data_IF_043775966906
#
_entry.id   IF_043775966906
#
_cell.length_a   1.000
_cell.length_b   1.000
_cell.length_c   1.000
_cell.angle_alpha   90.00
_cell.angle_beta   90.00
_cell.angle_gamma   90.00
#
_symmetry.space_group_name_H-M   'P 1'
#
loop_
_entity.id
_entity.type
_entity.pdbx_description
1 polymer ?
#
# COMPACT_ATOMS: atom_id res chain seq x y z
N UNK A 1 19.41 -9.82 10.88
CA UNK A 1 17.80 -10.43 9.81
C UNK A 1 18.24 -10.43 8.17
N UNK A 2 18.12 -11.28 7.76
CA UNK A 2 17.79 -11.95 6.25
C UNK A 2 16.70 -10.64 5.89
N UNK A 3 17.31 -10.01 5.21
CA UNK A 3 16.50 -9.07 3.96
C UNK A 3 15.47 -9.61 3.58
N UNK A 4 14.04 -9.92 3.87
CA UNK A 4 12.56 -10.17 3.62
C UNK A 4 12.36 -9.79 1.86
N UNK A 5 13.26 -10.63 0.97
CA UNK A 5 13.22 -9.88 -0.57
C UNK A 5 11.45 -9.72 -1.24
N UNK A 6 11.87 -8.74 -2.06
CA UNK A 6 9.79 -8.36 -2.17
C UNK A 6 9.63 -9.38 -3.12
N UNK A 7 8.79 -10.05 -3.39
CA UNK A 7 7.97 -11.07 -3.92
C UNK A 7 6.88 -10.54 -4.47
N UNK A 8 6.53 -11.04 -5.87
CA UNK A 8 4.90 -10.87 -5.68
C UNK A 8 3.99 -11.36 -5.06
N UNK A 9 4.47 -12.49 -4.95
CA UNK A 9 3.41 -13.36 -3.86
C UNK A 9 3.19 -12.53 -2.36
N UNK A 10 4.40 -12.54 -1.86
CA UNK A 10 4.43 -11.36 -0.93
C UNK A 10 3.46 -10.27 -0.28
N UNK A 11 3.71 -9.55 -1.76
CA UNK A 11 3.15 -8.33 -1.79
C UNK A 11 1.29 -8.58 -2.81
N UNK A 12 1.12 -9.20 -2.94
CA UNK A 12 -0.84 -9.50 -3.32
C UNK A 12 -0.22 -9.03 -4.62
N UNK A 13 0.69 -9.04 -5.28
CA UNK A 13 0.35 -8.92 -6.90
C UNK A 13 0.29 -9.73 -7.78
N UNK A 14 0.08 -10.02 -8.82
CA UNK A 14 0.25 -10.80 -9.88
C UNK A 14 0.21 -10.58 -11.44
N UNK A 15 0.93 -11.28 -12.17
CA UNK A 15 1.09 -11.32 -13.71
C UNK A 15 -0.72 -11.31 -14.53
N UNK A 16 -1.03 -10.78 -15.21
CA UNK A 16 -2.18 -10.82 -15.73
C UNK A 16 -1.87 -10.62 -17.28
N UNK A 17 -1.12 -10.50 -17.91
CA UNK A 17 -0.55 -10.60 -19.12
C UNK A 17 1.13 -10.57 -19.53
N UNK A 18 1.48 -11.38 -20.31
CA UNK A 18 2.44 -11.49 -20.96
C UNK A 18 2.49 -11.64 -22.34
N UNK A 19 3.48 -11.24 -23.09
CA UNK A 19 3.52 -11.39 -24.74
C UNK A 19 5.41 -11.08 -24.97
N UNK A 20 5.69 -12.35 -25.92
CA UNK A 20 6.86 -12.22 -26.44
C UNK A 20 6.87 -11.77 -28.33
N UNK A 21 7.77 -11.08 -28.63
CA UNK A 21 7.62 -10.43 -29.72
C UNK A 21 9.13 -11.54 -30.56
N UNK A 22 8.71 -12.10 -31.29
CA UNK A 22 9.30 -12.88 -32.11
C UNK A 22 10.15 -12.47 -33.67
N UNK A 23 11.08 -11.52 -33.72
CA UNK A 23 12.01 -10.88 -35.10
C UNK A 23 11.47 -11.93 -36.20
N UNK A 24 11.65 -11.56 -37.44
CA UNK A 24 11.85 -12.34 -38.59
C UNK A 24 10.95 -13.60 -38.38
N UNK A 25 9.97 -14.25 -37.32
CA UNK A 25 9.09 -15.10 -37.68
C UNK A 25 8.30 -14.83 -38.69
N UNK A 26 8.66 -15.13 -40.09
CA UNK A 26 7.46 -14.99 -41.31
C UNK A 26 6.90 -16.21 -41.93
N UNK A 27 7.55 -17.30 -41.40
CA UNK A 27 7.27 -18.75 -41.79
C UNK A 27 6.29 -19.41 -41.11
N UNK A 28 4.76 -19.69 -41.76
CA UNK A 28 3.14 -19.75 -40.96
C UNK A 28 3.71 -21.29 -40.06
N UNK A 29 4.59 -22.17 -41.17
CA UNK A 29 4.88 -23.56 -40.89
C UNK A 29 5.73 -23.87 -39.30
N UNK A 30 6.92 -22.64 -39.23
CA UNK A 30 7.62 -22.01 -37.78
C UNK A 30 6.85 -21.86 -36.97
N UNK A 31 5.48 -21.06 -37.09
CA UNK A 31 4.89 -20.78 -35.85
C UNK A 31 3.50 -21.88 -35.36
N UNK A 32 2.99 -22.42 -36.49
CA UNK A 32 2.10 -23.43 -36.01
C UNK A 32 3.10 -24.95 -35.57
N UNK A 33 4.23 -24.63 -35.41
CA UNK A 33 5.48 -25.67 -34.86
C UNK A 33 5.61 -25.47 -33.34
N UNK A 34 5.88 -23.93 -33.62
CA UNK A 34 5.78 -23.57 -31.89
C UNK A 34 4.48 -23.72 -31.56
N UNK A 35 3.26 -23.22 -32.28
CA UNK A 35 2.16 -23.66 -31.42
C UNK A 35 1.92 -24.86 -30.64
N UNK A 36 2.39 -26.01 -31.78
CA UNK A 36 1.91 -27.34 -31.19
C UNK A 36 3.08 -27.68 -30.08
N UNK A 37 4.27 -26.80 -29.72
CA UNK A 37 5.48 -27.26 -29.12
C UNK A 37 4.65 -26.82 -27.67
N UNK A 38 3.61 -25.83 -27.30
CA UNK A 38 2.90 -25.28 -26.66
C UNK A 38 2.49 -26.04 -26.22
N UNK A 39 1.35 -26.54 -27.09
CA UNK A 39 -0.01 -27.41 -26.55
C UNK A 39 0.83 -28.87 -26.23
N UNK A 40 1.85 -29.33 -26.67
CA UNK A 40 2.45 -30.69 -25.95
C UNK A 40 2.78 -29.90 -24.55
N UNK A 41 3.70 -29.36 -24.72
CA UNK A 41 4.61 -28.98 -23.62
C UNK A 41 3.42 -28.48 -22.57
N UNK A 42 2.82 -27.96 -22.26
CA UNK A 42 2.29 -26.66 -21.32
C UNK A 42 0.32 -27.16 -21.85
N UNK A 43 0.03 -27.66 -22.40
CA UNK A 43 -1.58 -28.00 -22.53
C UNK A 43 -2.49 -27.11 -23.15
N UNK A 44 -1.71 -25.95 -23.39
CA UNK A 44 -2.42 -24.77 -24.22
C UNK A 44 -2.85 -24.92 -25.50
N UNK A 45 -4.38 -24.33 -25.36
CA UNK A 45 -5.22 -24.15 -26.71
C UNK A 45 -4.73 -22.79 -27.18
N UNK A 46 -4.66 -22.98 -28.19
CA UNK A 46 -4.10 -21.99 -29.33
C UNK A 46 -4.86 -21.44 -30.77
N UNK A 47 -4.82 -19.84 -30.63
CA UNK A 47 -5.17 -19.56 -31.87
C UNK A 47 -4.42 -18.79 -32.79
N UNK A 48 -4.04 -18.91 -34.08
CA UNK A 48 -3.48 -18.00 -34.70
C UNK A 48 -3.91 -16.69 -35.48
N UNK A 49 -3.91 -15.63 -35.40
CA UNK A 49 -4.63 -14.30 -35.90
C UNK A 49 -3.47 -13.66 -37.02
N UNK A 50 -4.03 -13.88 -38.39
CA UNK A 50 -2.72 -12.97 -39.30
C UNK A 50 -3.45 -12.02 -39.35
N UNK A 51 -2.86 -10.67 -39.99
CA UNK A 51 -3.27 -9.52 -39.91
C UNK A 51 -4.34 -9.26 -41.01
N UNK A 52 -4.05 -10.09 -42.32
CA UNK A 52 -5.56 -9.99 -43.34
C UNK A 52 -6.82 -10.38 -42.67
N UNK A 53 -6.44 -10.82 -40.84
CA UNK A 53 -7.80 -11.64 -40.45
C UNK A 53 -8.42 -11.17 -39.34
N UNK A 54 -7.59 -10.14 -39.03
CA UNK A 54 -8.17 -9.10 -37.51
C UNK A 54 -9.09 -8.59 -37.64
N UNK A 55 -10.05 -8.09 -38.74
CA UNK A 55 -11.45 -7.41 -39.02
C UNK A 55 -12.32 -8.35 -38.70
N UNK A 56 -12.35 -9.57 -38.56
CA UNK A 56 -13.00 -10.73 -38.32
C UNK A 56 -12.57 -11.10 -37.05
N UNK A 57 -11.52 -11.49 -36.31
CA UNK A 57 -11.84 -12.14 -34.68
C UNK A 57 -11.89 -10.70 -33.71
N UNK A 58 -12.24 -9.51 -33.93
CA UNK A 58 -12.35 -8.47 -33.10
C UNK A 58 -14.28 -8.47 -32.62
N UNK A 59 -14.86 -9.44 -32.97
CA UNK A 59 -16.13 -9.54 -32.67
C UNK A 59 -16.28 -11.03 -31.77
N UNK A 60 -16.13 -11.35 -31.41
CA UNK A 60 -16.06 -12.89 -30.35
C UNK A 60 -14.74 -12.98 -29.35
N UNK A 61 -14.21 -12.16 -28.41
CA UNK A 61 -13.50 -12.69 -27.40
C UNK A 61 -13.73 -11.83 -25.64
N UNK A 62 -14.96 -12.77 -25.18
CA UNK A 62 -15.08 -12.71 -23.82
C UNK A 62 -14.05 -13.61 -23.25
N UNK A 63 -13.09 -12.66 -22.13
CA UNK A 63 -12.07 -13.11 -21.69
C UNK A 63 -12.87 -13.84 -20.45
N UNK A 64 -12.93 -14.99 -20.10
CA UNK A 64 -11.77 -16.22 -19.56
C UNK A 64 -11.43 -17.30 -20.74
N UNK A 65 -9.92 -16.98 -20.47
CA UNK A 65 -8.80 -17.66 -21.38
C UNK A 65 -8.17 -18.26 -20.65
N UNK A 66 -8.35 -19.68 -19.82
CA UNK A 66 -7.56 -20.48 -19.12
C UNK A 66 -7.05 -21.44 -20.39
N UNK A 67 -6.08 -21.78 -20.17
CA UNK A 67 -5.16 -22.37 -20.68
C UNK A 67 -5.37 -22.28 -22.98
N UNK A 68 -5.54 -20.39 -22.87
CA UNK A 68 -5.56 -19.98 -24.40
C UNK A 68 -4.12 -19.16 -24.32
N UNK A 69 -3.19 -19.12 -25.38
CA UNK A 69 -2.36 -18.64 -26.19
C UNK A 69 -2.78 -17.91 -27.58
N UNK A 70 -2.39 -16.67 -28.14
CA UNK A 70 -2.46 -16.61 -29.12
C UNK A 70 -1.03 -16.18 -29.62
N UNK A 71 -1.70 -16.62 -31.18
CA UNK A 71 0.15 -16.15 -31.91
C UNK A 71 -0.38 -14.86 -33.18
N UNK A 72 -0.08 -13.81 -32.77
CA UNK A 72 -0.52 -12.39 -34.12
C UNK A 72 0.70 -12.24 -34.91
N UNK A 73 0.59 -12.77 -35.75
CA UNK A 73 1.91 -12.73 -37.18
C UNK A 73 1.47 -11.04 -38.02
N UNK A 74 2.57 -10.36 -37.82
CA UNK A 74 2.10 -8.66 -38.16
C UNK A 74 3.28 -8.64 -38.99
N UNK A 75 2.71 -7.69 -40.04
CA UNK A 75 3.73 -7.20 -41.07
C UNK A 75 3.73 -6.14 -41.26
N UNK A 76 4.55 -5.01 -40.47
CA UNK A 76 4.32 -3.56 -40.47
C UNK A 76 5.30 -3.08 -41.94
N UNK A 77 5.61 -1.90 -42.08
CA UNK A 77 6.38 -1.56 -42.94
C UNK A 77 8.76 -1.65 -42.47
N UNK A 78 7.81 -1.07 -40.65
CA UNK A 78 9.28 -1.06 -39.59
C UNK A 78 9.49 -2.86 -39.27
N UNK A 79 8.76 -3.60 -38.89
CA UNK A 79 9.04 -4.94 -38.44
C UNK A 79 7.87 -5.93 -39.07
N UNK A 80 8.50 -7.40 -38.96
CA UNK A 80 7.48 -8.05 -39.69
C UNK A 80 8.00 -9.22 -38.73
N UNK A 81 7.08 -10.24 -37.97
CA UNK A 81 7.13 -11.38 -36.75
C UNK A 81 6.20 -11.43 -36.21
N UNK A 82 6.38 -12.68 -35.46
CA UNK A 82 4.96 -12.90 -34.33
C UNK A 82 5.10 -12.65 -33.64
N UNK A 83 3.77 -11.97 -32.60
CA UNK A 83 3.99 -11.57 -30.88
C UNK A 83 3.16 -13.07 -30.56
N UNK A 84 3.45 -13.62 -29.66
CA UNK A 84 3.42 -14.40 -28.79
C UNK A 84 2.75 -14.25 -27.58
N UNK A 85 0.71 -14.65 -27.15
CA UNK A 85 -0.13 -13.54 -25.97
C UNK A 85 -0.04 -14.72 -25.22
N UNK A 86 0.19 -14.10 -23.53
CA UNK A 86 -0.28 -15.26 -22.38
C UNK A 86 -1.25 -14.26 -22.07
N UNK A 87 -2.65 -14.71 -21.72
CA UNK A 87 -3.51 -13.47 -21.41
C UNK A 87 -3.89 -13.95 -20.09
N UNK A 88 -4.09 -13.23 -18.95
CA UNK A 88 -5.34 -13.28 -17.56
C UNK A 88 -4.36 -14.68 -17.13
N UNK A 89 -5.11 -15.54 -16.61
CA UNK A 89 -5.15 -16.58 -16.27
C UNK A 89 -4.12 -17.79 -16.67
N UNK A 90 -3.71 -17.86 -18.19
CA UNK A 90 -2.86 -18.47 -18.99
C UNK A 90 -1.53 -17.76 -18.84
N UNK A 91 -1.28 -16.50 -18.53
CA UNK A 91 -0.46 -15.30 -18.50
C UNK A 91 0.45 -15.58 -16.72
N UNK A 92 -0.50 -15.76 -15.60
CA UNK A 92 -0.08 -15.90 -14.61
C UNK A 92 0.23 -17.61 -14.08
N UNK A 93 -0.45 -18.21 -15.23
CA UNK A 93 0.08 -19.78 -14.98
C UNK A 93 1.61 -19.84 -15.13
N UNK A 94 1.55 -19.53 -16.62
CA UNK A 94 2.67 -19.20 -17.93
C UNK A 94 3.85 -18.94 -17.12
N UNK A 95 3.44 -17.39 -16.25
CA UNK A 95 4.72 -17.15 -15.17
C UNK A 95 5.05 -18.10 -14.23
N UNK A 96 4.38 -18.42 -13.42
CA UNK A 96 4.59 -19.53 -12.18
C UNK A 96 5.72 -20.80 -12.81
N UNK A 97 5.09 -21.28 -13.95
CA UNK A 97 6.15 -22.29 -14.29
C UNK A 97 7.71 -21.97 -14.68
N UNK A 98 7.46 -21.18 -15.75
CA UNK A 98 8.83 -20.34 -15.31
C UNK A 98 9.57 -19.90 -15.12
N UNK A 99 8.99 -19.31 -13.53
CA UNK A 99 9.62 -19.03 -12.25
C UNK A 99 10.26 -20.20 -11.74
N UNK A 100 9.62 -21.40 -11.51
CA UNK A 100 9.78 -22.37 -10.72
C UNK A 100 11.09 -22.91 -11.65
N UNK A 101 10.28 -23.03 -12.93
CA UNK A 101 11.57 -24.27 -13.60
C UNK A 101 12.20 -23.63 -15.03
N UNK A 102 12.52 -22.06 -14.89
CA UNK A 102 13.06 -21.62 -16.47
C UNK A 102 12.10 -21.96 -17.38
N UNK A 103 13.02 -20.82 -18.61
CA UNK A 103 11.81 -20.58 -19.73
C UNK A 103 12.57 -21.70 -20.48
N UNK A 104 11.58 -23.03 -20.89
CA UNK A 104 11.89 -24.04 -21.67
C UNK A 104 12.17 -23.39 -23.25
N UNK A 105 13.52 -22.73 -23.89
CA UNK A 105 14.03 -21.98 -24.68
C UNK A 105 13.47 -22.54 -25.85
N UNK A 106 13.85 -23.90 -26.17
CA UNK A 106 13.59 -25.04 -27.12
C UNK A 106 12.33 -24.86 -27.41
N UNK A 107 11.02 -24.92 -26.82
CA UNK A 107 9.83 -24.28 -27.57
C UNK A 107 9.67 -23.41 -28.41
N UNK A 108 10.35 -22.20 -28.51
CA UNK A 108 10.51 -21.18 -29.55
C UNK A 108 10.58 -21.35 -30.83
N UNK A 109 11.90 -22.82 -30.83
CA UNK A 109 12.12 -23.12 -32.50
C UNK A 109 13.04 -22.02 -32.78
N UNK A 110 13.68 -21.09 -32.18
CA UNK A 110 14.23 -19.81 -32.76
C UNK A 110 15.56 -19.53 -31.81
N UNK A 111 16.54 -18.98 -32.65
CA UNK A 111 17.62 -18.25 -32.05
C UNK A 111 16.98 -17.18 -30.48
N UNK A 112 17.53 -17.41 -29.23
CA UNK A 112 17.11 -16.78 -28.44
C UNK A 112 17.29 -15.43 -28.28
N UNK A 113 18.31 -14.60 -29.14
CA UNK A 113 18.29 -13.37 -29.51
C UNK A 113 17.12 -12.62 -30.48
N UNK A 114 16.27 -13.68 -31.37
CA UNK A 114 15.26 -12.61 -31.91
C UNK A 114 13.95 -13.24 -30.77
N UNK A 115 13.92 -13.14 -29.84
CA UNK A 115 12.90 -13.28 -28.58
C UNK A 115 12.79 -11.86 -27.65
N UNK A 116 11.46 -10.95 -27.55
CA UNK A 116 11.90 -10.28 -26.68
C UNK A 116 10.73 -9.95 -25.69
N UNK A 117 10.72 -9.92 -24.51
CA UNK A 117 9.39 -9.65 -23.65
C UNK A 117 8.96 -8.13 -24.43
N UNK A 118 7.31 -8.17 -24.59
CA UNK A 118 6.65 -7.22 -25.51
C UNK A 118 5.68 -6.45 -24.36
N UNK A 119 5.13 -7.03 -23.77
CA UNK A 119 4.22 -6.49 -22.72
C UNK A 119 4.11 -7.29 -21.85
N UNK A 120 4.73 -7.12 -20.33
CA UNK A 120 3.64 -7.24 -19.02
C UNK A 120 2.73 -6.83 -18.18
N UNK A 121 1.60 -7.41 -17.82
CA UNK A 121 0.90 -6.48 -17.07
C UNK A 121 0.63 -6.94 -15.76
N UNK A 122 0.75 -6.44 -14.75
CA UNK A 122 0.97 -6.60 -13.39
C UNK A 122 -0.79 -6.05 -12.55
N UNK A 123 -1.26 -6.42 -11.75
CA UNK A 123 -2.46 -6.44 -11.17
C UNK A 123 -1.81 -6.69 -9.58
N UNK A 124 -2.61 -5.89 -8.89
CA UNK A 124 -3.26 -6.16 -7.47
C UNK A 124 -4.95 -5.68 -7.16
N UNK A 125 -5.33 -6.62 -6.29
CA UNK A 125 -7.01 -6.45 -6.16
C UNK A 125 -6.92 -6.29 -4.75
N UNK A 126 -7.44 -5.10 -4.52
CA UNK A 126 -7.82 -4.99 -3.36
C UNK A 126 -9.38 -4.82 -3.30
N UNK A 127 -9.82 -5.89 -1.81
CA UNK A 127 -10.51 -6.53 -1.57
C UNK A 127 -11.85 -5.23 -1.45
N UNK A 128 -12.80 -5.53 -1.47
CA UNK A 128 -14.18 -4.73 -0.81
C UNK A 128 -14.24 -5.02 0.33
N UNK A 129 -14.05 -4.19 0.96
CA UNK A 129 -14.55 -3.82 2.62
C UNK A 129 -15.53 -3.36 2.68
N UNK A 130 -16.03 -3.41 4.35
CA UNK A 130 -17.40 -2.42 4.43
C UNK A 130 -17.46 -1.21 4.26
N UNK A 131 -16.42 -0.24 3.99
CA UNK A 131 -15.80 0.95 4.02
C UNK A 131 -16.15 1.42 2.75
N UNK A 132 -14.99 0.85 1.99
CA UNK A 132 -15.01 0.75 0.58
C UNK A 132 -16.82 0.46 -0.40
N UNK A 133 -17.03 -0.42 0.37
CA UNK A 133 -18.81 -0.33 -0.18
C UNK A 133 -19.83 0.59 0.20
N UNK A 134 -19.14 0.72 1.49
CA UNK A 134 -20.28 1.95 1.66
C UNK A 134 -19.94 3.55 0.34
N UNK A 135 -18.39 3.51 -0.49
CA UNK A 135 -18.22 4.65 -0.94
C UNK A 135 -18.30 3.87 -2.23
N UNK A 136 -18.84 3.04 -2.50
CA UNK A 136 -18.66 2.27 -4.16
C UNK A 136 -19.38 3.65 -5.10
N UNK A 137 -20.45 4.27 -4.71
CA UNK A 137 -21.29 5.66 -5.08
C UNK A 137 -20.03 6.61 -5.42
N UNK A 138 -18.97 7.02 -4.40
CA UNK A 138 -18.22 7.85 -4.71
C UNK A 138 -17.32 7.28 -5.28
N UNK A 139 -16.49 6.04 -5.86
CA UNK A 139 -15.46 5.58 -6.92
C UNK A 139 -15.53 6.64 -8.03
N UNK A 140 -17.08 6.70 -8.72
CA UNK A 140 -16.68 7.78 -9.70
C UNK A 140 -16.18 9.00 -9.64
N UNK A 141 -16.92 9.49 -8.56
CA UNK A 141 -15.85 10.71 -7.50
C UNK A 141 -14.77 11.01 -7.58
N UNK A 142 -14.52 9.76 -6.76
CA UNK A 142 -12.70 9.29 -7.00
C UNK A 142 -12.09 9.08 -8.29
N UNK A 143 -12.95 8.88 -9.55
CA UNK A 143 -11.91 8.83 -10.56
C UNK A 143 -12.01 10.68 -11.45
N UNK A 144 -13.50 10.93 -11.21
CA UNK A 144 -12.69 12.38 -11.80
C UNK A 144 -11.95 13.00 -11.08
N UNK A 145 -12.31 12.76 -9.64
CA UNK A 145 -10.71 13.61 -9.04
C UNK A 145 -9.31 13.34 -9.46
N UNK A 146 -9.41 11.96 -9.55
CA UNK A 146 -8.14 11.26 -10.65
C UNK A 146 -7.76 12.15 -11.50
N UNK A 147 -9.02 12.02 -12.42
CA UNK A 147 -8.73 12.98 -13.69
C UNK A 147 -8.40 14.18 -13.74
N UNK A 148 -8.25 15.35 -12.92
CA UNK A 148 -7.74 16.68 -12.31
C UNK A 148 -6.29 16.43 -12.26
N UNK A 149 -5.52 15.73 -11.72
CA UNK A 149 -4.46 15.26 -11.30
C UNK A 149 -3.55 14.91 -12.36
N UNK A 150 -4.36 14.31 -13.51
CA UNK A 150 -3.51 13.79 -14.98
C UNK A 150 -4.25 13.50 -15.77
N UNK A 151 -3.53 14.61 -16.57
CA UNK A 151 -3.55 15.52 -17.60
C UNK A 151 -3.94 14.49 -18.93
N UNK A 152 -3.24 13.00 -18.81
CA UNK A 152 -3.49 11.91 -19.64
C UNK A 152 -4.44 10.96 -19.04
N UNK A 153 -5.36 11.27 -18.50
CA UNK A 153 -6.40 10.30 -17.99
C UNK A 153 -7.75 10.18 -18.49
N UNK A 154 -8.18 8.89 -18.92
CA UNK A 154 -9.78 8.70 -19.05
C UNK A 154 -10.50 8.07 -18.62
N UNK A 155 -11.86 8.62 -18.81
CA UNK A 155 -12.86 7.48 -18.11
C UNK A 155 -13.96 6.65 -18.99
N UNK A 156 -13.60 5.41 -19.12
CA UNK A 156 -14.14 4.29 -20.25
C UNK A 156 -15.42 4.11 -19.87
N UNK A 157 -16.84 3.49 -20.04
CA UNK A 157 -17.70 3.14 -20.10
C UNK A 157 -17.26 1.67 -20.37
N UNK A 158 -17.47 0.51 -19.49
CA UNK A 158 -17.87 -0.74 -19.74
C UNK A 158 -19.33 -1.59 -19.33
N UNK A 159 -19.29 -2.57 -20.08
CA UNK A 159 -20.73 -3.29 -19.45
C UNK A 159 -20.85 -3.47 -18.00
N UNK A 160 -19.31 -3.46 -17.06
CA UNK A 160 -19.31 -3.65 -15.33
C UNK A 160 -19.09 -2.78 -14.78
N UNK A 161 -19.37 -1.38 -15.50
CA UNK A 161 -18.57 -0.09 -15.00
C UNK A 161 -17.67 0.68 -15.65
N UNK A 162 -17.20 2.13 -14.87
CA UNK A 162 -16.35 2.75 -15.38
C UNK A 162 -14.68 1.84 -14.85
N UNK A 163 -13.82 2.37 -15.63
CA UNK A 163 -12.62 2.00 -15.81
C UNK A 163 -12.23 3.69 -15.97
N UNK A 164 -11.30 3.88 -15.29
CA UNK A 164 -10.13 4.90 -14.72
C UNK A 164 -8.92 4.77 -15.71
N UNK A 165 -8.77 4.81 -16.51
CA UNK A 165 -6.99 4.60 -17.46
C UNK A 165 -6.14 6.23 -17.41
N UNK A 166 -4.91 5.83 -16.71
CA UNK A 166 -4.20 6.98 -16.88
C UNK A 166 -2.24 6.51 -17.60
N UNK A 167 -2.72 8.05 -18.42
CA UNK A 167 -1.68 7.40 -19.56
C UNK A 167 -1.53 7.50 -20.71
N UNK A 168 -0.91 6.78 -21.70
CA UNK A 168 -1.29 6.38 -22.97
C UNK A 168 -1.18 5.18 -23.02
N UNK A 169 -2.22 4.68 -24.19
CA UNK A 169 -1.97 3.67 -24.63
C UNK A 169 -0.64 2.33 -25.02
N UNK A 170 -0.21 3.53 -25.38
CA UNK A 170 1.12 3.50 -26.73
C UNK A 170 2.39 4.08 -25.68
N UNK A 171 1.97 4.18 -24.56
CA UNK A 171 3.17 4.33 -23.32
C UNK A 171 3.73 3.39 -22.85
N UNK A 172 4.78 3.48 -22.18
CA UNK A 172 6.15 2.48 -21.25
C UNK A 172 4.87 1.99 -20.69
N UNK A 173 4.18 2.58 -19.76
CA UNK A 173 3.45 2.29 -18.48
C UNK A 173 1.97 2.61 -19.18
N UNK A 174 0.87 1.76 -18.65
CA UNK A 174 -0.71 2.39 -18.72
C UNK A 174 -1.09 1.99 -17.76
N UNK A 175 -2.08 2.40 -16.87
CA UNK A 175 -2.73 2.36 -16.06
C UNK A 175 -4.34 1.86 -16.08
N UNK A 176 -4.54 1.01 -15.38
CA UNK A 176 -6.24 0.64 -15.36
C UNK A 176 -7.03 0.65 -13.96
N UNK A 177 -7.68 1.32 -13.32
CA UNK A 177 -8.38 1.43 -12.37
C UNK A 177 -9.94 0.97 -12.74
N UNK A 178 -10.68 -0.39 -12.17
CA UNK A 178 -11.58 -0.43 -11.89
C UNK A 178 -12.36 -1.29 -10.90
N UNK A 179 -13.52 -1.12 -10.66
CA UNK A 179 -14.41 -1.99 -9.75
C UNK A 179 -14.69 -3.06 -10.54
N UNK A 180 -14.37 -4.70 -9.96
CA UNK A 180 -14.93 -5.88 -10.46
C UNK A 180 -15.58 -6.77 -9.39
N UNK A 181 -16.12 -7.90 -9.44
CA UNK A 181 -16.87 -8.90 -8.15
C UNK A 181 -16.00 -9.19 -7.11
N UNK A 182 -14.62 -8.74 -7.02
CA UNK A 182 -13.95 -9.18 -6.07
C UNK A 182 -13.28 -7.90 -5.19
N UNK A 183 -13.30 -6.90 -6.31
CA UNK A 183 -12.57 -5.18 -5.98
C UNK A 183 -12.71 -4.34 -6.48
N UNK A 184 -11.90 -3.81 -6.00
CA UNK A 184 -10.81 -2.67 -7.15
C UNK A 184 -9.64 -3.11 -7.50
N UNK A 185 -9.52 -3.19 -9.10
CA UNK A 185 -8.61 -3.45 -9.03
C UNK A 185 -7.33 -2.67 -9.72
N UNK A 186 -6.12 -2.76 -9.60
CA UNK A 186 -5.44 -1.71 -9.95
C UNK A 186 -4.27 -2.65 -10.81
N UNK A 187 -4.42 -1.73 -12.42
CA UNK A 187 -3.38 -2.52 -13.10
C UNK A 187 -2.84 -1.59 -13.63
N UNK A 188 -1.21 -2.37 -13.57
CA UNK A 188 -0.24 -1.75 -14.82
C UNK A 188 0.49 -2.16 -15.75
N UNK A 189 0.29 -1.71 -16.83
CA UNK A 189 0.59 -2.88 -18.21
C UNK A 189 2.25 -1.83 -18.35
N UNK A 190 2.97 -2.66 -18.65
CA UNK A 190 4.55 -2.27 -18.73
C UNK A 190 4.95 -2.82 -20.52
N UNK A 191 5.51 -2.03 -21.15
CA UNK A 191 5.55 -2.03 -22.78
C UNK A 191 7.28 -1.68 -23.11
N UNK A 192 7.75 -1.85 -24.38
CA UNK A 192 8.64 -1.33 -24.58
C UNK A 192 9.71 -1.27 -24.58
N UNK A 193 9.94 -2.86 -24.23
CA UNK A 193 11.25 -3.78 -23.74
C UNK A 193 12.76 -3.31 -24.85
N UNK A 194 12.07 -3.55 -25.94
CA UNK A 194 13.40 -2.50 -26.59
C UNK A 194 13.87 -1.52 -26.89
N UNK A 195 13.00 -0.87 -26.07
CA UNK A 195 13.50 0.70 -26.71
C UNK A 195 14.52 1.37 -24.87
N UNK A 196 14.72 2.53 -24.93
CA UNK A 196 15.62 3.37 -24.10
C UNK A 196 15.01 3.19 -22.31
N UNK A 197 13.76 2.80 -22.23
CA UNK A 197 13.62 3.18 -20.65
C UNK A 197 14.48 2.36 -19.70
N UNK A 198 14.95 2.57 -18.94
CA UNK A 198 16.08 1.77 -17.99
C UNK A 198 15.52 0.73 -17.52
N UNK A 199 14.33 1.02 -16.62
CA UNK A 199 13.25 -0.43 -15.98
C UNK A 199 12.92 -1.48 -17.03
N UNK A 200 12.88 -0.92 -18.55
CA UNK A 200 12.28 -1.86 -19.26
C UNK A 200 13.43 -2.99 -19.86
N UNK A 201 14.27 -2.02 -19.87
CA UNK A 201 15.72 -2.81 -20.12
C UNK A 201 16.50 -3.53 -18.98
N UNK A 202 15.88 -3.22 -17.59
CA UNK A 202 16.22 -4.55 -16.47
C UNK A 202 15.42 -5.69 -16.39
N UNK A 203 13.85 -5.06 -17.05
CA UNK A 203 13.08 -6.29 -16.74
C UNK A 203 13.23 -7.37 -18.14
N UNK A 204 13.47 -6.58 -19.29
CA UNK A 204 13.80 -7.74 -20.26
C UNK A 204 15.50 -8.59 -20.04
N UNK A 205 15.97 -8.33 -19.31
CA UNK A 205 17.22 -8.86 -18.93
C UNK A 205 17.61 -10.11 -17.74
N UNK A 206 16.62 -9.43 -16.61
CA UNK A 206 16.54 -10.29 -15.59
C UNK A 206 15.63 -11.41 -15.98
N UNK A 207 14.42 -11.00 -17.07
CA UNK A 207 13.50 -12.07 -17.03
C UNK A 207 13.56 -13.35 -18.12
N UNK A 208 14.40 -12.80 -19.22
CA UNK A 208 15.44 -13.24 -20.04
C UNK A 208 16.08 -14.68 -19.53
N UNK A 209 17.26 -13.91 -18.33
CA UNK A 209 17.79 -14.80 -17.66
C UNK A 209 17.56 -15.36 -16.66
N UNK A 210 15.95 -15.74 -16.23
CA UNK A 210 14.94 -16.69 -15.31
C UNK A 210 15.75 -15.87 -13.95
N UNK A 211 16.45 -14.45 -13.77
CA UNK A 211 16.15 -13.68 -12.61
C UNK A 211 15.31 -13.51 -11.67
N UNK A 212 14.18 -14.12 -11.65
CA UNK A 212 12.92 -13.87 -11.06
C UNK A 212 13.27 -13.00 -10.04
N UNK A 213 14.08 -13.19 -8.71
CA UNK A 213 13.82 -12.58 -7.80
C UNK A 213 14.33 -11.12 -7.02
N UNK A 214 15.36 -10.77 -8.56
CA UNK A 214 15.51 -9.34 -8.93
C UNK A 214 14.99 -8.57 -9.47
N UNK A 215 14.13 -9.16 -10.97
CA UNK A 215 13.09 -8.89 -11.49
C UNK A 215 11.60 -8.67 -10.53
N UNK A 216 10.74 -9.39 -9.57
CA UNK A 216 10.06 -9.43 -8.60
C UNK A 216 9.94 -7.82 -8.48
N UNK A 217 11.17 -7.98 -7.08
CA UNK A 217 11.70 -6.78 -6.55
C UNK A 217 11.58 -5.23 -7.22
N UNK A 218 12.39 -5.47 -8.04
CA UNK A 218 12.46 -4.83 -9.41
C UNK A 218 10.77 -3.99 -9.85
N UNK A 219 9.94 -4.94 -10.04
CA UNK A 219 8.58 -4.60 -10.64
C UNK A 219 7.67 -4.16 -9.42
N UNK A 220 8.02 -5.07 -8.28
CA UNK A 220 7.24 -4.73 -7.03
C UNK A 220 7.47 -2.93 -6.49
N UNK A 221 8.32 -2.70 -6.98
CA UNK A 221 8.62 -1.39 -6.16
C UNK A 221 8.40 -0.50 -7.59
N UNK A 222 8.47 -0.51 -8.78
CA UNK A 222 7.94 0.18 -9.76
C UNK A 222 6.33 0.18 -9.87
N UNK A 223 5.85 -1.16 -9.46
CA UNK A 223 4.42 -0.89 -9.51
C UNK A 223 3.52 0.06 -8.45
N UNK A 224 4.19 -0.45 -6.83
CA UNK A 224 3.93 1.00 -6.18
C UNK A 224 4.35 2.60 -6.34
N UNK A 225 5.36 2.71 -6.90
CA UNK A 225 5.92 4.08 -7.54
C UNK A 225 4.54 4.46 -8.31
N UNK A 226 5.01 4.08 -9.58
CA UNK A 226 3.66 4.46 -10.56
C UNK A 226 2.52 4.59 -10.48
N UNK A 227 1.90 4.20 -9.19
CA UNK A 227 0.64 4.44 -8.76
C UNK A 227 0.48 5.46 -7.84
N UNK A 228 1.57 5.29 -6.85
CA UNK A 228 1.61 6.40 -5.91
C UNK A 228 2.10 7.65 -6.88
N UNK A 229 2.27 8.05 -7.74
CA UNK A 229 2.98 9.44 -8.11
C UNK A 229 1.06 9.86 -9.04
N UNK A 230 0.39 8.93 -9.13
CA UNK A 230 -0.65 9.59 -9.74
C UNK A 230 -1.57 9.30 -9.04
N UNK A 231 -2.01 8.49 -8.31
CA UNK A 231 -3.06 8.84 -7.28
C UNK A 231 -3.28 9.87 -6.26
N UNK A 232 -4.38 10.38 -5.51
CA UNK A 232 -4.62 10.80 -4.45
C UNK A 232 -4.42 9.41 -3.49
N UNK A 233 -3.36 9.86 -2.08
CA UNK A 233 -2.83 8.98 -0.96
C UNK A 233 -4.51 9.50 -0.23
N UNK A 234 -4.98 10.31 -0.16
CA UNK A 234 -5.77 10.16 0.97
C UNK A 234 -7.02 9.70 0.85
N UNK A 235 -7.54 9.15 0.25
CA UNK A 235 -8.79 8.23 0.12
C UNK A 235 -8.46 6.73 0.42
N UNK A 236 -9.91 5.94 0.89
CA UNK A 236 -10.06 4.96 1.17
C UNK A 236 -9.45 4.23 0.30
N UNK A 237 -9.57 4.20 -0.81
CA UNK A 237 -9.42 3.47 -2.33
C UNK A 237 -7.68 3.13 -1.99
N UNK A 238 -7.15 3.89 -1.87
CA UNK A 238 -5.77 4.16 -1.87
C UNK A 238 -4.98 3.87 -0.61
N UNK A 239 -5.88 3.13 0.45
CA UNK A 239 -4.56 3.29 1.78
C UNK A 239 -3.96 1.78 1.75
N UNK A 240 -3.77 0.71 0.97
CA UNK A 240 -3.35 -0.22 0.74
C UNK A 240 -1.29 0.02 0.06
N UNK A 241 -1.91 0.99 -0.93
CA UNK A 241 -0.68 1.67 -1.13
C UNK A 241 -0.14 2.86 -0.48
N UNK A 242 -0.48 3.72 0.57
CA UNK A 242 -0.07 4.30 1.48
C UNK A 242 0.85 3.39 2.35
N UNK A 243 0.39 1.82 2.92
CA UNK A 243 0.74 0.99 3.66
C UNK A 243 2.16 0.67 2.93
N UNK A 244 1.65 0.06 1.79
CA UNK A 244 3.11 -0.49 0.35
C UNK A 244 4.35 0.77 0.47
N UNK A 245 3.64 2.00 0.19
CA UNK A 245 4.90 2.91 0.01
C UNK A 245 5.88 3.30 1.36
N UNK A 246 5.39 2.91 2.70
CA UNK A 246 5.86 2.64 3.82
C UNK A 246 7.07 1.77 4.03
N UNK A 247 6.34 0.99 3.74
CA UNK A 247 7.00 -0.37 4.06
C UNK A 247 8.50 -0.85 3.38
N UNK A 248 7.99 -0.52 1.79
CA UNK A 248 9.11 -0.71 0.74
C UNK A 248 9.91 0.26 0.09
N UNK A 249 9.85 1.66 0.32
CA UNK A 249 10.73 3.02 0.40
C UNK A 249 10.62 3.09 1.67
N UNK A 250 11.05 2.43 2.91
CA UNK A 250 11.54 3.36 4.37
C UNK A 250 12.39 4.29 3.75
N UNK A 251 12.68 5.60 4.44
CA UNK A 251 13.08 6.73 3.98
C UNK A 251 14.52 6.47 4.62
N UNK A 252 15.54 5.64 3.99
CA UNK A 252 17.23 5.68 4.68
C UNK A 252 17.46 7.06 5.44
N UNK A 253 17.04 7.95 5.76
CA UNK A 253 17.10 9.37 6.43
C UNK A 253 17.06 8.68 8.29
N UNK A 254 18.32 8.59 8.92
CA UNK A 254 18.46 9.05 10.40
C UNK A 254 17.73 10.01 10.55
N UNK A 255 16.48 10.28 11.12
CA UNK A 255 15.86 10.91 11.79
C UNK A 255 14.73 10.89 12.13
N UNK A 256 14.75 9.65 13.07
CA UNK A 256 13.67 8.47 13.34
C UNK A 256 12.81 9.44 14.58
N UNK A 257 14.44 10.24 14.95
CA UNK A 257 13.74 11.24 16.46
C UNK A 257 12.57 12.53 16.74
N UNK A 258 12.30 12.91 15.47
CA UNK A 258 10.94 13.67 15.76
C UNK A 258 9.61 14.05 15.04
N UNK A 259 8.77 13.34 14.40
CA UNK A 259 7.62 13.41 13.61
C UNK A 259 6.45 12.62 14.48
N UNK A 260 5.33 14.25 13.89
CA UNK A 260 3.92 13.50 14.05
C UNK A 260 3.32 12.59 13.23
N UNK A 261 2.88 11.39 13.97
CA UNK A 261 1.87 10.47 13.10
C UNK A 261 0.54 11.22 13.01
N UNK A 262 0.29 12.05 12.04
CA UNK A 262 -0.73 12.57 11.62
C UNK A 262 -2.33 11.95 10.78
N UNK A 263 -1.66 10.51 10.89
CA UNK A 263 -2.76 9.83 10.16
C UNK A 263 -4.06 9.56 11.02
N UNK A 264 -3.92 10.12 12.38
CA UNK A 264 -4.80 9.74 13.67
C UNK A 264 -5.71 11.04 13.38
N UNK A 265 -5.83 12.17 12.62
CA UNK A 265 -6.78 13.16 12.72
C UNK A 265 -7.81 13.09 12.05
N UNK A 266 -8.14 12.67 10.90
CA UNK A 266 -9.11 12.21 10.25
C UNK A 266 -10.51 11.35 10.99
N UNK A 267 -9.90 10.38 12.23
CA UNK A 267 -11.23 10.25 12.47
C UNK A 267 -11.46 10.37 13.73
N UNK A 268 -10.99 11.67 14.36
CA UNK A 268 -11.71 11.70 15.75
C UNK A 268 -12.92 12.86 15.96
N UNK A 269 -14.13 12.37 14.82
CA UNK A 269 -15.59 12.85 15.80
C UNK A 269 -15.30 13.10 17.19
N UNK A 270 -14.89 12.42 18.07
CA UNK A 270 -14.64 12.36 19.55
C UNK A 270 -14.54 13.42 20.33
N UNK A 271 -15.25 14.40 20.75
CA UNK A 271 -15.06 15.53 21.59
C UNK A 271 -13.84 14.61 23.12
N UNK A 272 -12.76 15.10 23.07
CA UNK A 272 -12.27 15.01 24.24
C UNK A 272 -12.68 15.25 25.70
N UNK A 273 -13.61 16.67 25.30
CA UNK A 273 -14.61 16.99 26.53
C UNK A 273 -15.60 15.98 27.05
N UNK A 274 -16.27 15.49 25.66
CA UNK A 274 -17.16 14.29 25.93
C UNK A 274 -16.60 12.81 26.91
N UNK A 275 -15.05 12.83 26.49
CA UNK A 275 -14.97 11.70 26.47
C UNK A 275 -13.87 11.95 28.06
N UNK A 276 -13.79 13.47 28.42
CA UNK A 276 -13.72 13.75 30.17
C UNK A 276 -14.56 14.05 30.75
N UNK A 277 -15.77 13.99 30.58
CA UNK A 277 -17.34 14.04 31.21
C UNK A 277 -17.50 12.83 31.18
N UNK A 278 -16.98 11.75 30.37
CA UNK A 278 -17.55 10.04 30.53
C UNK A 278 -17.16 9.73 32.21
N UNK A 279 -14.99 9.70 31.60
CA UNK A 279 -14.41 9.59 32.80
C UNK A 279 -14.96 10.13 34.32
N UNK A 280 -15.17 11.33 34.02
CA UNK A 280 -15.63 12.40 35.36
C UNK A 280 -17.00 11.48 36.01
N UNK A 281 -17.99 10.86 35.36
CA UNK A 281 -18.95 10.06 35.54
C UNK A 281 -18.19 8.63 36.38
N UNK A 282 -18.12 8.02 35.41
CA UNK A 282 -17.48 6.47 35.89
C UNK A 282 -16.22 6.95 37.15
N UNK A 283 -15.37 7.65 37.49
CA UNK A 283 -14.86 7.68 38.45
C UNK A 283 -14.87 8.50 39.83
N UNK A 284 -16.25 9.49 39.31
CA UNK A 284 -16.68 10.31 40.43
C UNK A 284 -15.81 11.06 40.72
N UNK A 285 -14.77 11.86 39.62
CA UNK A 285 -13.69 12.64 39.64
C UNK A 285 -14.41 14.58 39.87
N UNK A 286 -13.37 15.30 40.98
CA UNK A 286 -14.05 16.88 40.77
C UNK A 286 -12.67 17.24 39.69
N UNK A 287 -12.15 16.92 38.92
CA UNK A 287 -11.43 17.61 38.02
C UNK A 287 -12.17 18.34 37.14
N UNK A 288 -11.23 19.65 36.62
CA UNK A 288 -11.60 20.23 35.07
C UNK A 288 -11.10 19.76 34.45
N UNK A 289 -11.50 20.03 32.93
CA UNK A 289 -11.14 19.70 31.43
C UNK A 289 -10.22 21.36 31.44
N UNK A 290 -8.99 21.50 31.13
CA UNK A 290 -8.28 22.29 30.87
C UNK A 290 -7.63 22.53 29.13
N UNK A 291 -7.98 22.19 28.42
CA UNK A 291 -7.79 21.92 26.77
C UNK A 291 -8.69 21.96 25.81
N UNK A 292 -8.94 23.11 25.01
CA UNK A 292 -9.60 22.99 23.87
C UNK A 292 -9.61 21.62 23.11
N UNK A 293 -10.21 21.24 22.21
CA UNK A 293 -10.46 19.92 21.40
C UNK A 293 -8.74 20.24 20.70
N UNK A 294 -8.48 20.77 19.90
CA UNK A 294 -7.29 21.15 18.64
C UNK A 294 -6.77 21.22 19.93
N UNK A 295 -6.19 21.96 20.69
CA UNK A 295 -5.26 21.57 22.19
C UNK A 295 -4.71 20.59 22.14
N UNK A 296 -5.80 19.72 22.88
CA UNK A 296 -5.87 18.14 23.19
C UNK A 296 -5.16 17.28 21.93
N UNK A 297 -5.59 17.55 21.22
CA UNK A 297 -5.37 16.78 19.60
C UNK A 297 -3.93 16.79 19.07
N UNK A 298 -3.58 17.60 19.46
CA UNK A 298 -2.49 18.40 18.93
C UNK A 298 -1.50 17.88 20.31
N UNK A 299 -1.77 17.86 21.69
CA UNK A 299 -0.86 17.65 22.69
C UNK A 299 -0.82 15.77 22.18
N UNK A 300 -1.81 15.38 22.09
CA UNK A 300 -1.65 13.67 21.58
C UNK A 300 -1.21 13.51 20.68
N UNK A 301 -0.68 14.00 19.74
CA UNK A 301 0.11 13.59 18.45
C UNK A 301 2.02 13.88 18.89
N UNK A 302 1.80 15.20 19.87
CA UNK A 302 3.15 15.55 20.74
C UNK A 302 3.48 14.22 21.55
N UNK A 303 2.33 13.51 22.32
CA UNK A 303 2.83 12.07 23.56
C UNK A 303 3.23 11.11 22.48
N UNK A 304 2.28 10.97 21.52
CA UNK A 304 2.92 9.81 20.32
C UNK A 304 4.23 9.92 19.93
N UNK A 305 4.49 10.84 19.33
CA UNK A 305 6.44 11.39 19.15
C UNK A 305 7.15 11.82 20.38
N UNK A 306 6.84 11.57 21.29
CA UNK A 306 7.93 11.80 22.97
C UNK A 306 7.53 10.38 23.19
N UNK A 307 6.62 9.58 23.06
CA UNK A 307 6.96 8.37 23.16
C UNK A 307 7.79 7.45 22.11
N UNK A 308 7.66 7.33 20.71
CA UNK A 308 8.39 7.46 20.30
C UNK A 308 9.92 7.08 20.17
N UNK A 309 10.41 8.58 20.91
CA UNK A 309 11.68 8.87 21.23
C UNK A 309 12.60 8.22 22.67
N UNK A 310 11.62 7.67 23.47
CA UNK A 310 12.17 6.71 24.66
C UNK A 310 12.88 5.45 24.37
N UNK A 311 14.41 5.25 24.96
CA UNK A 311 15.25 4.11 24.23
C UNK A 311 14.31 2.46 24.27
N UNK A 312 13.93 2.99 25.38
CA UNK A 312 13.09 1.51 25.38
C UNK A 312 12.09 1.09 24.56
N UNK A 313 12.16 1.38 23.58
CA UNK A 313 10.86 0.68 22.67
C UNK A 313 11.64 -0.71 21.67
N UNK A 314 13.22 -0.59 22.13
CA UNK A 314 13.76 -1.49 21.42
C UNK A 314 13.66 -2.58 22.63
N UNK A 315 12.54 -3.62 23.10
CA UNK A 315 12.49 -4.59 23.61
C UNK A 315 13.23 -4.84 24.65
N UNK A 316 13.50 -4.08 25.62
CA UNK A 316 13.58 -4.48 27.00
C UNK A 316 12.86 -5.67 27.32
N UNK A 317 12.93 -6.89 27.48
CA UNK A 317 12.19 -8.18 28.09
C UNK A 317 10.57 -8.10 28.07
N UNK A 318 10.18 -8.05 26.78
CA UNK A 318 9.06 -8.92 27.03
C UNK A 318 9.41 -10.09 27.72
N UNK A 319 8.88 -10.12 28.84
CA UNK A 319 8.62 -11.45 29.48
C UNK A 319 9.11 -12.61 28.76
N UNK A 320 9.70 -13.32 28.76
CA UNK A 320 9.61 -14.41 28.18
C UNK A 320 8.22 -15.35 27.68
N UNK A 321 7.64 -15.39 26.88
CA UNK A 321 6.44 -15.62 26.47
C UNK A 321 6.05 -17.33 27.11
N UNK A 322 5.73 -17.10 27.90
CA UNK A 322 4.98 -18.04 28.86
C UNK A 322 3.82 -17.76 28.04
N UNK A 323 3.57 -19.12 27.32
CA UNK A 323 2.02 -19.18 26.49
C UNK A 323 0.72 -18.27 26.75
N UNK A 324 0.86 -17.17 25.69
CA UNK A 324 -0.70 -16.72 25.33
C UNK A 324 -0.55 -15.66 24.12
N UNK A 325 -0.61 -16.34 22.78
CA UNK A 325 -0.88 -15.89 21.51
C UNK A 325 0.46 -15.31 20.63
N UNK A 326 0.81 -16.17 20.17
CA UNK A 326 1.67 -16.46 18.72
C UNK A 326 0.51 -17.37 18.13
N UNK A 327 -0.63 -16.79 17.47
CA UNK A 327 -1.26 -16.89 16.60
C UNK A 327 -1.65 -15.95 15.74
N UNK A 328 -1.36 -15.93 14.25
CA UNK A 328 -0.74 -15.01 13.33
C UNK A 328 -2.44 -14.86 13.09
N UNK A 329 -3.56 -14.80 13.84
CA UNK A 329 -4.79 -14.32 13.95
C UNK A 329 -5.20 -12.98 14.70
N UNK A 330 -3.82 -12.76 15.57
CA UNK A 330 -4.29 -11.57 15.93
C UNK A 330 -2.94 -10.36 16.10
N UNK A 331 -4.07 -9.36 15.77
CA UNK A 331 -2.81 -8.11 14.89
C UNK A 331 -2.29 -7.00 16.19
N UNK A 332 -3.00 -7.30 17.76
CA UNK A 332 -2.44 -6.37 18.04
C UNK A 332 -0.86 -6.61 19.23
N UNK A 333 -0.44 -5.31 19.04
CA UNK A 333 0.88 -5.62 20.11
C UNK A 333 0.64 -4.52 21.17
N UNK A 334 0.61 -4.95 22.38
CA UNK A 334 0.09 -3.89 23.11
C UNK A 334 1.68 -3.88 24.28
N UNK A 335 2.31 -2.58 24.48
CA UNK A 335 3.97 -2.37 25.43
C UNK A 335 2.91 -1.33 26.21
N UNK A 336 3.94 -1.56 27.40
CA UNK A 336 3.93 -0.82 28.57
C UNK A 336 4.80 0.21 28.93
N UNK A 337 4.44 1.36 29.15
CA UNK A 337 5.34 2.52 28.89
C UNK A 337 5.39 3.12 30.36
N UNK A 338 6.58 3.40 30.80
CA UNK A 338 7.07 4.77 31.79
C UNK A 338 7.48 5.85 31.54
N UNK A 339 7.11 6.89 32.27
CA UNK A 339 7.82 8.12 32.12
C UNK A 339 7.80 8.92 33.19
N UNK A 340 8.78 10.00 33.08
CA UNK A 340 8.34 11.19 33.77
C UNK A 340 7.42 12.22 33.26
N UNK A 341 6.11 12.55 34.10
CA UNK A 341 5.17 13.39 33.36
C UNK A 341 6.47 15.08 33.34
N UNK A 342 6.95 15.10 34.19
CA UNK A 342 7.78 16.56 33.52
C UNK A 342 8.65 16.41 32.02
N UNK A 343 9.20 14.96 31.78
CA UNK A 343 9.82 14.53 30.29
C UNK A 343 8.98 15.29 29.03
N UNK A 344 7.64 14.61 29.64
CA UNK A 344 6.70 15.26 27.94
C UNK A 344 6.43 15.95 28.20
N UNK A 345 5.88 16.85 29.20
CA UNK A 345 6.22 18.33 29.28
C UNK A 345 6.97 19.25 28.95
N UNK A 346 8.08 18.72 29.20
CA UNK A 346 9.25 19.44 28.63
C UNK A 346 9.63 19.24 27.05
N UNK A 347 9.20 17.92 26.24
CA UNK A 347 9.25 17.65 24.93
C UNK A 347 8.34 18.67 24.39
N UNK A 348 6.89 19.04 24.98
CA UNK A 348 5.95 20.12 24.19
C UNK A 348 6.59 21.62 24.11
N UNK A 349 8.01 21.86 25.05
CA UNK A 349 8.45 23.41 24.86
C UNK A 349 7.87 23.73 26.72
N UNK A 350 7.80 23.32 27.65
CA UNK A 350 7.15 23.77 28.88
C UNK A 350 8.75 23.11 29.55
N UNK A 351 9.81 24.14 29.80
CA UNK A 351 10.84 23.58 30.87
C UNK A 351 10.11 23.20 32.60
N UNK A 352 9.20 24.02 33.03
CA UNK A 352 8.70 23.46 34.14
C UNK A 352 7.32 23.57 34.63
N UNK A 353 6.77 22.22 35.38
CA UNK A 353 5.87 21.92 35.57
C UNK A 353 4.92 23.01 37.04
N UNK A 354 4.60 24.09 36.44
CA UNK A 354 3.64 24.60 37.58
C UNK A 354 2.51 23.87 38.27
N UNK A 355 1.87 24.20 39.28
CA UNK A 355 0.86 23.77 40.11
C UNK A 355 -0.26 23.52 38.99
N UNK A 356 -0.48 24.43 37.97
CA UNK A 356 -1.77 24.02 36.92
C UNK A 356 -1.16 23.43 36.50
N UNK A 357 -0.33 23.20 35.56
CA UNK A 357 0.88 22.56 34.49
C UNK A 357 0.48 21.00 34.77
N UNK A 358 0.95 20.71 36.00
CA UNK A 358 0.58 19.76 36.85
C UNK A 358 -0.61 18.98 36.31
N UNK A 359 -1.63 19.73 36.86
CA UNK A 359 -3.05 19.20 37.24
C UNK A 359 -3.30 19.20 35.66
N UNK A 360 -3.58 19.91 34.66
CA UNK A 360 -3.50 20.08 33.25
C UNK A 360 -3.28 18.88 32.54
N UNK A 361 -1.81 18.60 32.91
CA UNK A 361 -1.18 17.04 31.72
C UNK A 361 -1.70 15.97 32.17
N UNK A 362 -1.81 15.76 33.80
CA UNK A 362 -2.14 14.45 34.36
C UNK A 362 -3.78 14.56 34.17
N UNK A 363 -4.54 15.88 34.09
CA UNK A 363 -5.89 14.98 33.79
C UNK A 363 -5.72 15.00 31.91
N UNK A 364 -5.58 15.44 30.90
CA UNK A 364 -5.10 15.26 29.71
C UNK A 364 -4.58 13.39 29.60
N UNK A 365 -3.73 13.01 30.56
CA UNK A 365 -3.13 11.76 30.54
C UNK A 365 -4.16 10.72 30.79
N UNK A 366 -4.76 10.94 31.94
CA UNK A 366 -6.39 10.33 32.34
C UNK A 366 -7.50 9.99 31.46
N UNK A 367 -7.78 10.84 30.94
CA UNK A 367 -8.68 10.84 29.68
C UNK A 367 -8.25 10.46 28.44
N UNK A 368 -7.36 9.43 28.31
CA UNK A 368 -6.90 8.82 26.84
C UNK A 368 -7.40 7.39 26.81
N UNK A 369 -7.65 7.01 28.10
CA UNK A 369 -8.49 5.25 28.10
C UNK A 369 -10.41 5.94 27.37
N UNK A 370 -10.57 7.07 27.71
CA UNK A 370 -11.91 7.24 27.01
C UNK A 370 -11.82 8.06 25.73
N UNK A 371 -10.72 8.25 25.73
CA UNK A 371 -11.02 9.80 24.59
C UNK A 371 -9.99 8.79 23.27
N UNK A 372 -9.19 8.14 23.40
CA UNK A 372 -8.66 7.01 22.32
C UNK A 372 -9.15 6.70 21.12
N UNK A 373 -9.00 6.56 20.11
CA UNK A 373 -9.62 5.71 18.84
C UNK A 373 -9.57 4.12 19.76
N UNK A 374 -11.17 3.82 19.10
CA UNK A 374 -11.18 2.13 18.80
C UNK A 374 -10.64 1.94 17.28
N UNK A 375 -9.58 1.05 17.41
CA UNK A 375 -9.42 0.82 16.09
C UNK A 375 -10.16 -0.75 15.44
N UNK A 376 -11.12 -0.17 14.53
CA UNK A 376 -11.94 -1.38 14.10
C UNK A 376 -11.76 -2.15 12.99
N UNK A 377 -11.46 -3.52 12.75
CA UNK A 377 -10.68 -4.30 12.12
C UNK A 377 -12.45 -4.83 11.79
N UNK A 378 -12.50 -5.15 10.55
CA UNK A 378 -13.87 -5.59 10.25
C UNK A 378 -13.77 -6.91 9.11
N UNK A 379 -14.17 -8.18 9.22
CA UNK A 379 -14.50 -8.84 7.96
C UNK A 379 -15.47 -9.81 8.10
N UNK A 380 -15.93 -10.65 7.09
CA UNK A 380 -17.21 -11.46 7.37
C UNK A 380 -17.40 -12.14 8.77
N UNK A 381 -16.01 -12.57 9.00
CA UNK A 381 -15.75 -14.17 10.22
C UNK A 381 -15.68 -13.31 11.40
N UNK A 382 -14.86 -12.07 11.61
CA UNK A 382 -14.61 -11.57 12.97
C UNK A 382 -15.07 -10.23 13.08
N UNK A 383 -14.71 -9.84 14.29
CA UNK A 383 -14.79 -8.19 14.86
C UNK A 383 -13.98 -7.60 16.07
N UNK A 384 -13.14 -6.75 15.62
CA UNK A 384 -12.42 -7.08 16.62
C UNK A 384 -11.87 -4.82 16.66
N UNK A 385 -12.19 -5.10 17.78
CA UNK A 385 -12.53 -3.59 18.23
C UNK A 385 -11.14 -3.04 19.70
N UNK A 386 -10.29 -2.05 19.13
CA UNK A 386 -9.15 -2.06 20.08
C UNK A 386 -9.00 -0.56 20.74
N UNK A 387 -8.67 -0.37 21.85
CA UNK A 387 -8.79 0.81 22.57
C UNK A 387 -7.02 1.23 22.42
N UNK A 388 -6.74 2.45 22.05
CA UNK A 388 -5.47 2.55 21.40
C UNK A 388 -4.59 2.78 22.34
N UNK A 389 -5.04 3.27 23.33
CA UNK A 389 -4.66 3.65 24.76
C UNK A 389 -5.58 2.94 25.47
N UNK A 390 -5.52 1.78 25.90
CA UNK A 390 -6.55 1.05 27.09
C UNK A 390 -6.48 1.33 28.02
N UNK A 391 -5.01 2.00 28.72
CA UNK A 391 -4.69 1.82 30.00
C UNK A 391 -3.60 3.20 29.97
N UNK A 392 -4.15 4.11 31.16
CA UNK A 392 -3.12 5.48 31.89
C UNK A 392 -3.08 5.51 32.80
N UNK A 393 -1.86 5.61 33.86
CA UNK A 393 -2.03 6.19 35.10
C UNK A 393 -1.01 7.26 35.30
N UNK A 394 -1.24 8.05 36.10
CA UNK A 394 -0.79 9.19 37.00
C UNK A 394 -0.19 8.85 38.25
N UNK A 395 0.82 8.31 38.80
CA UNK A 395 1.47 8.27 40.31
C UNK A 395 2.13 9.35 40.60
N UNK A 396 1.94 9.25 41.75
CA UNK A 396 3.60 10.29 42.08
C UNK A 396 4.34 8.97 42.86
N UNK A 397 5.70 9.30 42.74
CA UNK A 397 6.67 8.37 43.25
C UNK A 397 7.70 9.05 43.41
N UNK A 398 8.28 9.26 44.59
CA UNK A 398 8.86 9.49 45.15
C UNK A 398 8.20 11.34 45.21
N UNK A 399 8.88 12.51 44.66
CA UNK A 399 8.95 13.67 44.79
C UNK A 399 8.43 14.26 42.97
N UNK A 400 8.75 12.83 42.15
CA UNK A 400 8.26 13.22 40.69
C UNK A 400 6.26 12.64 40.69
N UNK A 401 5.97 13.06 39.50
CA UNK A 401 4.83 12.30 38.84
C UNK A 401 4.94 11.29 37.73
N UNK A 402 5.00 10.54 37.69
CA UNK A 402 5.10 9.23 36.78
C UNK A 402 4.24 9.07 36.11
N UNK A 403 4.20 9.08 34.85
CA UNK A 403 2.93 8.63 33.83
C UNK A 403 3.02 7.00 33.36
N UNK A 404 2.75 6.07 33.60
CA UNK A 404 2.22 4.69 33.01
C UNK A 404 0.99 4.42 32.07
N UNK A 405 1.55 3.85 30.84
CA UNK A 405 0.46 3.96 30.05
C UNK A 405 0.50 2.43 29.40
N UNK A 406 -0.44 1.81 28.61
CA UNK A 406 -0.25 0.59 27.98
C UNK A 406 -1.13 1.44 26.24
N UNK A 407 -0.44 1.04 24.99
CA UNK A 407 -0.23 1.54 23.90
C UNK A 407 -0.27 0.40 23.00
N UNK A 408 -1.16 0.44 21.76
CA UNK A 408 -1.09 -0.61 20.60
C UNK A 408 0.50 0.18 20.37
N UNK A 409 1.12 -0.90 19.65
CA UNK A 409 2.71 -0.42 19.18
C UNK A 409 2.47 -0.58 17.78
N UNK A 410 1.26 -0.91 17.43
CA UNK A 410 1.09 -0.75 15.49
C UNK A 410 0.89 0.58 15.67
N UNK A 411 0.70 1.43 16.36
CA UNK A 411 0.65 3.16 16.57
C UNK A 411 2.14 3.66 16.57
N UNK A 412 3.08 3.19 17.20
CA UNK A 412 4.47 3.68 17.00
C UNK A 412 5.66 3.01 15.58
N UNK A 413 5.02 2.36 14.93
CA UNK A 413 5.01 1.82 13.87
C UNK A 413 4.67 2.31 12.39
N UNK A 414 3.66 2.93 12.89
CA UNK A 414 2.71 4.19 11.84
C UNK A 414 3.88 5.08 11.20
N UNK A 415 4.35 5.14 9.87
CA UNK A 415 5.13 6.21 9.88
C UNK A 415 4.26 6.85 8.73
N UNK A 416 3.95 8.35 9.30
CA UNK A 416 3.59 9.24 8.16
C UNK A 416 4.28 9.89 7.48
N UNK A 417 4.03 9.48 5.90
CA UNK A 417 4.74 9.93 4.72
C UNK A 417 5.59 11.34 4.80
N UNK A 418 5.10 12.43 5.30
CA UNK A 418 5.79 13.35 5.53
C UNK A 418 6.40 13.66 6.80
N UNK A 419 7.52 14.42 6.72
CA UNK A 419 8.34 14.34 7.74
C UNK A 419 8.15 15.96 8.35
N UNK A 420 7.85 15.99 9.53
CA UNK A 420 7.77 17.32 10.05
C UNK A 420 9.30 17.82 10.97
N UNK A 421 9.64 18.94 10.77
CA UNK A 421 10.80 19.57 11.23
C UNK A 421 10.44 19.49 13.25
N UNK A 422 11.36 19.83 13.69
CA UNK A 422 10.98 19.33 15.36
C UNK A 422 10.40 20.94 15.48
N UNK A 423 10.71 22.28 14.91
CA UNK A 423 9.60 23.31 14.88
C UNK A 423 8.18 22.99 15.03
N UNK A 424 7.64 21.72 13.80
CA UNK A 424 6.61 21.32 13.62
C UNK A 424 5.78 20.53 14.95
N UNK A 425 6.75 20.45 15.80
CA UNK A 425 6.60 19.11 17.25
C UNK A 425 6.10 20.45 18.36
N UNK A 426 6.74 21.74 17.86
CA UNK A 426 6.38 22.74 19.29
C UNK A 426 5.22 23.59 19.20
N UNK A 427 4.70 23.50 20.08
CA UNK A 427 4.04 25.15 19.75
C UNK A 427 4.16 26.03 20.35
N UNK A 428 4.59 27.19 19.34
CA UNK A 428 4.91 28.52 19.99
C UNK A 428 4.07 29.29 20.30
N UNK A 429 2.47 29.64 19.61
CA UNK A 429 1.59 30.10 19.76
C UNK A 429 0.29 29.62 19.84
N UNK A 430 -1.29 29.98 20.41
CA UNK A 430 -2.51 29.46 19.63
C UNK A 430 -2.47 29.23 18.28
N UNK A 431 -2.30 30.03 17.81
CA UNK A 431 -1.95 30.57 15.91
C UNK A 431 -1.43 29.83 15.42
N UNK A 432 -0.41 29.23 15.30
CA UNK A 432 0.76 28.52 15.41
C UNK A 432 0.38 27.00 15.12
N UNK A 433 -0.21 26.54 16.56
CA UNK A 433 -1.08 25.25 16.56
C UNK A 433 -1.84 24.27 15.74
N UNK A 434 -3.20 25.95 15.39
CA UNK A 434 -3.49 25.91 14.25
C UNK A 434 -3.62 25.99 12.87
N UNK A 435 -2.19 26.61 12.57
CA UNK A 435 -1.53 26.81 11.04
C UNK A 435 -1.34 25.12 10.94
N UNK A 436 -0.46 24.57 12.13
CA UNK A 436 -0.18 23.39 11.98
C UNK A 436 -0.71 22.22 11.58
N UNK A 437 -2.07 22.22 12.72
CA UNK A 437 -3.24 21.35 12.76
C UNK A 437 -3.85 21.62 11.17
N UNK A 438 -3.84 22.40 10.51
CA UNK A 438 -4.71 22.79 9.00
C UNK A 438 -3.75 22.32 8.14
N UNK A 439 -2.48 21.91 8.41
CA UNK A 439 -1.59 21.28 7.58
C UNK A 439 -1.51 19.93 7.61
N UNK A 440 -1.81 19.58 8.73
CA UNK A 440 -2.30 17.82 9.37
C UNK A 440 -3.13 17.24 9.40
N UNK A 441 -4.42 18.13 9.20
CA UNK A 441 -6.14 17.55 8.55
C UNK A 441 -6.17 17.50 7.18
#
# INVERSE_FOLDING_TARGET
MQETRLTFESEGINVDYISFKIVNLTNNYKIEKIRDAFRKYYGYESSIVYEETEQKIKEKHSYSTENKIFLKHWKKPSWEGCILCFPGLTGKHFYNQIKTKGIPWRIFQVPRDRIQLSRIDLVYQQPWTAQIVYDLDKIEDYFANQLSRNRVGKLQKHEHGKVLTLGTREGVNFHRIYPNQAGLRFELELKKFSKTAKITKYVQEFFLESNFPELEEKLVKHFVRQFARRLDLRLIQTHWLLHKIRIIFPHQERSANNNFLSTYLRQSKNDFEDAFQQMKRKTKSTEKWYFTHDEALFTLLQLHAFIAQLDNYSTSKASQPNDIFEDLDNPVNFANIEFPLLDFVKFTGINELSHHQRKKYSTFIKVLPFATHILQEFDDETFVSLVQIPSSSVRRYKQRLMVSLTIDTNILRYRYPFYHSDYFLRRHNKYDMYVKLMILK
#
